data_IF_219252209483
#
_entry.id   IF_219252209483
#
_cell.length_a   1.000
_cell.length_b   1.000
_cell.length_c   1.000
_cell.angle_alpha   90.00
_cell.angle_beta   90.00
_cell.angle_gamma   90.00
#
_symmetry.space_group_name_H-M   'P 1'
#
loop_
_entity.id
_entity.type
_entity.pdbx_description
1 polymer ?
#
# COMPACT_ATOMS: atom_id res chain seq x y z
N UNK A 1 -50.41 -1.69 -19.24
CA UNK A 1 -50.43 -0.64 -20.23
C UNK A 1 -48.66 -0.37 -20.47
N UNK A 2 -48.21 -1.68 -21.27
CA UNK A 2 -46.39 -1.29 -21.72
C UNK A 2 -46.36 -0.12 -22.09
N UNK A 3 -45.54 0.73 -22.04
CA UNK A 3 -45.18 1.68 -22.64
C UNK A 3 -43.85 1.13 -23.57
N UNK A 4 -44.51 1.30 -25.41
CA UNK A 4 -43.42 0.95 -26.39
C UNK A 4 -42.71 1.97 -26.62
N UNK A 5 -41.60 2.51 -25.79
CA UNK A 5 -40.91 4.11 -26.40
C UNK A 5 -39.58 3.02 -26.78
N UNK A 6 -38.99 2.13 -25.93
CA UNK A 6 -37.41 2.01 -26.58
C UNK A 6 -37.19 1.65 -28.00
N UNK A 7 -37.62 1.66 -28.71
CA UNK A 7 -37.38 0.92 -30.39
C UNK A 7 -37.54 2.27 -31.53
N UNK A 8 -37.99 3.31 -31.19
CA UNK A 8 -38.18 4.44 -31.82
C UNK A 8 -36.58 4.99 -32.34
N UNK A 9 -35.60 5.14 -31.43
CA UNK A 9 -34.50 5.83 -31.19
C UNK A 9 -33.45 5.22 -32.50
N UNK A 10 -33.54 3.58 -32.20
CA UNK A 10 -33.14 2.57 -33.04
C UNK A 10 -33.60 2.65 -34.47
N UNK A 11 -34.68 2.57 -34.57
CA UNK A 11 -35.14 2.80 -36.20
C UNK A 11 -34.60 4.36 -37.02
N UNK A 12 -34.71 5.00 -36.70
CA UNK A 12 -34.11 6.20 -37.06
C UNK A 12 -32.10 6.36 -37.00
N UNK A 13 -31.71 5.84 -36.30
CA UNK A 13 -30.39 5.13 -36.13
C UNK A 13 -29.94 4.17 -37.48
N UNK A 14 -30.75 3.60 -37.48
CA UNK A 14 -30.45 2.65 -38.48
C UNK A 14 -30.69 3.13 -40.06
N UNK A 15 -32.10 4.01 -40.19
CA UNK A 15 -32.05 4.57 -41.28
C UNK A 15 -31.40 5.52 -42.03
N UNK A 16 -30.69 6.12 -40.80
CA UNK A 16 -29.43 6.98 -41.39
C UNK A 16 -28.07 6.13 -41.32
N UNK A 17 -28.05 4.90 -41.79
CA UNK A 17 -26.68 4.39 -42.48
C UNK A 17 -26.00 4.30 -40.80
N UNK A 18 -25.89 4.53 -39.65
CA UNK A 18 -24.98 4.15 -38.42
C UNK A 18 -25.78 2.66 -37.90
N UNK A 19 -25.00 1.54 -37.76
CA UNK A 19 -24.97 0.29 -37.78
C UNK A 19 -24.02 0.45 -36.44
N UNK A 20 -23.36 0.84 -35.59
CA UNK A 20 -22.56 1.36 -34.60
C UNK A 20 -23.78 0.71 -33.45
N UNK A 21 -23.69 -0.21 -32.79
CA UNK A 21 -24.16 -0.94 -31.53
C UNK A 21 -23.66 -0.43 -30.29
N UNK A 22 -22.68 0.52 -30.61
CA UNK A 22 -22.08 1.14 -29.57
C UNK A 22 -22.83 2.64 -28.70
N UNK A 23 -23.59 2.62 -27.39
CA UNK A 23 -24.39 3.40 -26.92
C UNK A 23 -23.37 4.75 -27.25
N UNK A 24 -23.77 5.78 -27.43
CA UNK A 24 -23.44 7.25 -27.41
C UNK A 24 -22.89 7.39 -26.10
N UNK A 25 -21.51 7.62 -25.56
CA UNK A 25 -20.35 7.97 -24.54
C UNK A 25 -21.71 8.71 -23.72
N UNK A 26 -22.38 7.87 -22.79
CA UNK A 26 -23.15 8.54 -22.06
C UNK A 26 -22.80 9.91 -21.12
N UNK A 27 -23.64 10.79 -21.14
CA UNK A 27 -23.24 12.34 -20.47
C UNK A 27 -22.14 11.49 -18.84
N UNK A 28 -21.20 11.32 -18.29
CA UNK A 28 -20.85 10.88 -17.16
C UNK A 28 -21.01 11.83 -16.12
N UNK A 29 -21.61 11.02 -15.16
CA UNK A 29 -21.67 11.84 -14.24
C UNK A 29 -20.49 13.07 -13.83
N UNK A 30 -20.27 13.98 -13.97
CA UNK A 30 -19.26 15.16 -13.63
C UNK A 30 -19.30 14.76 -11.87
N UNK A 31 -18.02 14.31 -11.58
CA UNK A 31 -17.60 14.43 -10.12
C UNK A 31 -17.90 16.09 -10.13
N UNK A 32 -18.47 16.37 -9.09
CA UNK A 32 -17.85 17.89 -8.17
C UNK A 32 -16.70 17.89 -7.16
N UNK A 33 -16.07 16.81 -7.28
CA UNK A 33 -14.48 16.82 -6.67
C UNK A 33 -13.52 17.38 -7.38
N UNK A 34 -12.82 18.65 -6.64
CA UNK A 34 -11.82 19.21 -6.96
C UNK A 34 -10.78 18.12 -6.57
N UNK A 35 -10.42 17.53 -7.93
CA UNK A 35 -9.22 16.80 -7.68
C UNK A 35 -7.63 17.65 -7.48
N UNK A 36 -7.57 18.86 -7.79
CA UNK A 36 -6.40 19.22 -7.32
C UNK A 36 -5.81 19.60 -5.61
N UNK A 37 -7.65 19.64 -5.22
CA UNK A 37 -7.53 19.45 -3.45
C UNK A 37 -7.26 18.21 -2.69
N UNK A 38 -7.76 17.00 -3.85
CA UNK A 38 -7.80 16.09 -3.15
C UNK A 38 -5.84 15.67 -3.33
N UNK A 39 -5.25 16.10 -4.67
CA UNK A 39 -3.87 15.73 -4.33
C UNK A 39 -2.82 16.01 -3.48
N UNK A 40 -3.85 17.83 -2.91
CA UNK A 40 -3.04 18.44 -2.18
C UNK A 40 -3.11 17.52 -0.92
N UNK A 41 -4.89 17.22 -0.75
CA UNK A 41 -4.62 16.90 0.45
C UNK A 41 -3.61 15.15 0.73
N UNK A 42 -2.73 14.58 0.24
CA UNK A 42 -2.59 13.24 -0.31
C UNK A 42 -1.32 13.62 -0.15
N UNK A 43 -0.73 14.92 -0.40
CA UNK A 43 0.50 15.42 -0.74
C UNK A 43 1.05 15.62 0.55
N UNK A 44 0.14 16.40 1.28
CA UNK A 44 0.52 16.92 2.04
C UNK A 44 0.99 15.57 3.96
N UNK A 45 0.20 14.54 3.66
CA UNK A 45 -0.05 13.21 4.33
C UNK A 45 -0.28 12.09 3.78
N UNK A 46 0.27 11.18 3.08
CA UNK A 46 0.28 9.71 2.57
C UNK A 46 -0.33 8.80 3.09
N UNK A 47 -0.66 9.11 4.61
CA UNK A 47 -0.76 8.11 5.52
C UNK A 47 -2.47 8.14 6.04
N UNK A 48 -2.73 9.29 5.59
CA UNK A 48 -4.64 9.79 5.60
C UNK A 48 -4.97 8.90 5.16
N UNK A 49 -6.14 8.05 6.07
CA UNK A 49 -7.25 7.26 5.30
C UNK A 49 -8.40 8.24 4.65
N UNK A 50 -8.74 7.23 3.75
CA UNK A 50 -9.85 7.39 2.42
C UNK A 50 -10.72 8.00 3.52
N UNK A 51 -11.30 7.76 4.41
CA UNK A 51 -12.15 8.36 5.53
C UNK A 51 -11.93 9.71 6.52
N UNK A 52 -10.56 9.99 6.25
CA UNK A 52 -10.00 11.65 6.81
C UNK A 52 -10.14 12.59 5.73
N UNK A 53 -9.88 11.89 4.63
CA UNK A 53 -9.75 12.42 3.04
C UNK A 53 -11.52 13.16 2.47
N UNK A 54 -12.40 12.53 2.92
CA UNK A 54 -13.60 12.33 2.97
C UNK A 54 -14.20 13.16 3.78
N UNK A 55 -13.75 13.32 4.75
CA UNK A 55 -14.26 14.49 6.16
C UNK A 55 -13.46 15.88 6.11
N UNK A 56 -12.28 15.84 5.28
CA UNK A 56 -11.62 17.12 4.55
C UNK A 56 -12.10 17.88 3.45
N UNK A 57 -12.31 17.05 2.60
CA UNK A 57 -13.25 17.46 1.19
C UNK A 57 -14.68 17.28 1.29
N UNK A 58 -15.08 17.01 2.53
CA UNK A 58 -16.93 16.41 2.83
C UNK A 58 -17.45 16.05 1.57
N UNK A 59 -16.69 14.75 1.00
CA UNK A 59 -17.57 13.85 0.69
C UNK A 59 -17.66 12.40 0.70
N UNK A 60 -18.43 12.03 0.37
CA UNK A 60 -18.42 10.57 0.52
C UNK A 60 -17.27 9.86 0.16
N UNK A 61 -17.40 8.57 1.49
CA UNK A 61 -16.25 7.36 1.88
C UNK A 61 -15.95 7.17 -0.05
N UNK A 62 -17.14 6.69 -0.70
CA UNK A 62 -17.16 5.82 -1.74
C UNK A 62 -16.79 7.04 -3.10
N UNK A 63 -16.48 7.93 -2.81
CA UNK A 63 -16.66 9.40 -3.63
C UNK A 63 -15.01 9.41 -3.72
N UNK A 64 -14.59 9.59 -2.24
CA UNK A 64 -13.01 9.92 -2.39
C UNK A 64 -12.55 8.44 -2.84
N UNK A 65 -12.82 7.59 -2.27
CA UNK A 65 -11.73 6.37 -2.99
C UNK A 65 -11.80 5.99 -4.37
N UNK A 66 -13.04 6.53 -4.87
CA UNK A 66 -12.94 6.32 -6.79
C UNK A 66 -12.19 7.26 -7.14
N UNK A 67 -12.23 8.53 -6.80
CA UNK A 67 -11.55 9.73 -7.31
C UNK A 67 -10.04 8.93 -6.89
N UNK A 68 -9.26 8.98 -5.67
CA UNK A 68 -8.08 8.24 -5.66
C UNK A 68 -7.76 7.20 -6.69
N UNK A 69 -8.26 6.32 -6.73
CA UNK A 69 -8.02 5.44 -7.81
C UNK A 69 -8.17 5.87 -9.20
N UNK A 70 -9.29 6.70 -9.61
CA UNK A 70 -8.54 7.98 -10.72
C UNK A 70 -7.68 8.59 -11.13
N UNK A 71 -7.30 9.21 -10.05
CA UNK A 71 -5.70 10.15 -9.68
C UNK A 71 -4.27 8.94 -10.26
N UNK A 72 -4.85 7.12 -9.32
CA UNK A 72 -3.43 6.43 -9.58
C UNK A 72 -3.31 6.24 -8.14
N UNK A 73 -3.23 6.88 -6.91
CA UNK A 73 -3.30 7.05 -5.53
C UNK A 73 -4.11 5.45 -5.05
N UNK A 74 -2.98 4.38 -4.93
CA UNK A 74 -3.36 3.43 -4.15
C UNK A 74 -2.94 3.47 -2.76
N UNK A 75 -3.75 2.63 -1.80
CA UNK A 75 -3.06 2.64 -0.78
C UNK A 75 -2.06 1.14 -0.51
N UNK A 76 -0.82 1.49 -0.38
CA UNK A 76 0.54 0.96 -0.36
C UNK A 76 0.77 0.71 1.45
N UNK A 77 0.69 -0.83 1.73
CA UNK A 77 1.01 -1.07 3.16
C UNK A 77 2.64 -0.52 3.36
N UNK A 78 3.04 0.12 4.27
CA UNK A 78 4.49 0.91 4.62
C UNK A 78 5.71 -0.55 4.62
N UNK A 79 6.60 -0.26 4.25
CA UNK A 79 7.83 -1.25 4.23
C UNK A 79 8.07 -0.86 5.71
N UNK A 80 8.37 -2.58 6.28
CA UNK A 80 9.08 -2.76 7.91
C UNK A 80 10.21 -2.20 7.80
N UNK A 81 11.01 -1.47 8.65
CA UNK A 81 11.95 -1.05 9.01
C UNK A 81 12.30 -1.32 10.25
N UNK A 82 13.73 -2.06 9.73
CA UNK A 82 14.36 -3.11 11.46
C UNK A 82 13.96 -1.87 12.49
N UNK A 83 15.24 -0.68 11.90
CA UNK A 83 15.47 0.24 13.09
C UNK A 83 15.62 1.83 12.78
N UNK A 84 15.09 2.52 13.71
CA UNK A 84 14.88 4.09 13.38
C UNK A 84 16.52 4.44 13.08
N UNK A 85 17.17 4.67 12.50
CA UNK A 85 18.36 5.30 12.78
C UNK A 85 18.62 6.93 13.10
N UNK A 86 19.44 6.78 13.71
CA UNK A 86 20.09 8.20 14.45
C UNK A 86 20.82 8.85 13.02
N UNK A 87 20.82 10.48 13.27
CA UNK A 87 21.55 11.11 12.23
C UNK A 87 22.91 10.48 11.73
N UNK A 88 23.62 10.39 12.80
CA UNK A 88 25.04 10.26 13.05
C UNK A 88 25.02 8.55 12.41
N UNK A 89 24.72 7.62 13.13
CA UNK A 89 24.14 6.05 12.28
C UNK A 89 23.62 6.30 10.52
N UNK A 90 22.91 7.23 10.11
CA UNK A 90 22.59 7.57 8.97
C UNK A 90 23.87 7.78 8.54
N UNK A 91 24.69 8.68 8.45
CA UNK A 91 26.08 9.45 7.93
C UNK A 91 26.85 8.89 7.96
N UNK A 92 27.43 8.15 8.68
CA UNK A 92 28.10 6.87 9.15
C UNK A 92 28.41 5.88 7.84
N UNK A 93 26.84 5.18 7.53
CA UNK A 93 26.52 4.09 7.22
C UNK A 93 26.92 4.98 5.48
N UNK A 94 26.15 6.11 5.25
CA UNK A 94 26.63 6.28 3.98
C UNK A 94 28.29 6.99 3.41
N UNK A 95 28.79 7.76 4.37
CA UNK A 95 30.24 7.24 4.32
C UNK A 95 31.08 6.41 4.17
N UNK A 96 30.83 4.67 4.48
CA UNK A 96 31.42 3.86 4.37
C UNK A 96 30.77 3.40 3.17
N UNK A 97 29.45 3.18 2.88
CA UNK A 97 28.68 2.92 1.79
C UNK A 97 29.56 3.34 0.31
N UNK A 98 29.76 4.75 0.26
CA UNK A 98 30.10 5.73 -0.38
C UNK A 98 31.52 5.89 -0.80
N UNK A 99 31.98 5.08 0.61
CA UNK A 99 33.45 5.13 0.35
C UNK A 99 33.87 3.06 -0.39
N UNK A 100 33.66 2.43 0.14
CA UNK A 100 33.14 1.38 -0.73
C UNK A 100 32.75 1.02 -1.96
N UNK A 101 31.83 1.92 -2.28
CA UNK A 101 31.58 1.84 -3.28
C UNK A 101 32.59 2.84 -4.74
N UNK A 102 33.12 4.10 -4.22
CA UNK A 102 34.36 4.65 -4.99
C UNK A 102 35.39 3.30 -5.32
N UNK A 103 35.60 2.89 -3.77
CA UNK A 103 36.62 2.34 -3.98
C UNK A 103 36.56 0.42 -5.02
N UNK A 104 35.33 0.67 -5.32
CA UNK A 104 34.84 -0.69 -6.35
C UNK A 104 35.09 -0.63 -7.49
N UNK A 105 34.73 1.19 -7.93
CA UNK A 105 35.14 1.36 -8.93
C UNK A 105 36.77 1.18 -9.84
N UNK A 106 37.71 1.61 -8.52
CA UNK A 106 38.76 1.38 -8.63
C UNK A 106 39.39 0.06 -9.41
N UNK A 107 38.86 -0.63 -8.19
CA UNK A 107 39.60 -2.48 -7.54
C UNK A 107 38.34 -2.52 -7.54
N UNK A 108 37.58 -3.61 -8.24
CA UNK A 108 36.27 -4.29 -8.08
C UNK A 108 36.62 -5.76 -6.77
N UNK A 109 36.37 -5.37 -6.03
CA UNK A 109 36.40 -6.31 -4.80
C UNK A 109 34.97 -7.60 -4.27
N UNK A 110 34.53 -7.25 -4.48
CA UNK A 110 33.12 -7.68 -4.51
C UNK A 110 33.13 -9.71 -4.72
N UNK A 111 33.91 -9.76 -5.99
CA UNK A 111 34.46 -11.42 -5.82
C UNK A 111 35.29 -11.73 -4.98
N UNK A 112 35.86 -11.12 -4.14
CA UNK A 112 36.85 -11.86 -3.13
C UNK A 112 36.06 -11.52 -1.54
N UNK A 113 34.78 -11.26 -1.04
CA UNK A 113 34.31 -11.07 -0.70
C UNK A 113 33.84 -12.12 0.09
N UNK A 114 33.74 -12.58 1.13
CA UNK A 114 33.24 -14.16 1.94
C UNK A 114 32.59 -13.53 3.10
N UNK A 115 31.66 -13.33 3.21
CA UNK A 115 30.40 -13.12 4.31
C UNK A 115 29.90 -14.21 5.49
N UNK A 116 29.96 -13.86 6.23
CA UNK A 116 29.10 -14.75 7.94
C UNK A 116 28.00 -14.42 8.55
N UNK A 117 27.34 -14.78 8.47
CA UNK A 117 25.79 -14.06 9.37
C UNK A 117 25.26 -15.54 9.71
N UNK A 118 24.67 -15.15 11.52
CA UNK A 118 24.17 -16.41 12.40
C UNK A 118 22.57 -16.19 12.19
N UNK A 119 21.90 -17.25 11.67
CA UNK A 119 20.52 -17.12 11.48
C UNK A 119 19.88 -18.13 12.25
N UNK A 120 19.10 -17.65 13.27
CA UNK A 120 17.99 -18.30 14.23
C UNK A 120 16.90 -18.93 13.69
N UNK A 121 16.75 -20.13 13.43
CA UNK A 121 15.73 -20.98 13.14
C UNK A 121 14.91 -21.34 14.46
N UNK A 122 13.29 -20.82 14.50
CA UNK A 122 12.98 -21.69 15.24
C UNK A 122 12.10 -22.06 14.53
N UNK A 123 11.58 -23.44 15.65
CA UNK A 123 10.81 -24.53 15.30
C UNK A 123 9.20 -24.32 14.43
N UNK A 124 8.80 -25.11 13.49
CA UNK A 124 8.20 -24.56 12.30
C UNK A 124 6.84 -24.38 13.05
N UNK A 125 6.29 -23.80 14.41
CA UNK A 125 4.50 -23.88 14.93
C UNK A 125 4.34 -22.74 15.09
N UNK A 126 5.19 -21.40 14.44
CA UNK A 126 4.96 -20.18 13.94
C UNK A 126 4.89 -19.80 12.73
N UNK A 127 4.17 -19.26 12.15
CA UNK A 127 3.41 -18.95 10.49
C UNK A 127 4.18 -17.37 10.27
N UNK A 128 3.97 -16.97 11.15
CA UNK A 128 4.86 -15.22 11.21
C UNK A 128 6.27 -15.07 10.76
N UNK A 129 7.06 -16.56 10.91
CA UNK A 129 8.77 -16.14 9.95
C UNK A 129 8.79 -16.43 9.63
N UNK A 130 7.81 -17.25 8.33
CA UNK A 130 8.06 -17.38 6.98
C UNK A 130 8.83 -16.60 6.03
N UNK A 131 8.38 -15.40 6.52
CA UNK A 131 8.59 -13.90 5.92
C UNK A 131 10.45 -13.58 5.94
N UNK A 132 10.93 -14.11 6.54
CA UNK A 132 12.28 -13.76 6.71
C UNK A 132 13.03 -14.95 5.71
N UNK A 133 13.11 -15.36 4.36
CA UNK A 133 13.67 -15.79 3.65
C UNK A 133 14.24 -15.01 2.34
N UNK A 134 15.79 -14.70 2.34
CA UNK A 134 16.53 -14.90 1.63
C UNK A 134 16.23 -13.21 0.77
N UNK A 135 17.41 -12.46 0.91
CA UNK A 135 17.55 -11.39 0.15
C UNK A 135 18.31 -12.03 -1.04
N UNK A 136 17.51 -12.18 -2.20
CA UNK A 136 17.34 -12.29 -3.62
C UNK A 136 16.16 -11.74 -3.88
N UNK A 137 16.08 -11.38 -5.01
CA UNK A 137 15.01 -10.50 -5.83
C UNK A 137 13.93 -12.25 -6.07
N UNK A 138 12.71 -11.63 -5.35
CA UNK A 138 11.24 -12.23 -6.21
C UNK A 138 10.41 -12.27 -5.01
N UNK A 139 9.24 -11.22 -5.23
CA UNK A 139 8.24 -10.98 -4.91
C UNK A 139 7.57 -12.23 -3.91
N UNK A 140 7.34 -11.77 -2.59
CA UNK A 140 6.30 -12.09 -1.87
C UNK A 140 5.31 -11.25 -1.28
N UNK A 141 4.26 -11.13 -1.67
CA UNK A 141 3.14 -10.34 -1.51
C UNK A 141 2.80 -11.00 -0.15
N UNK A 142 2.49 -10.24 1.01
CA UNK A 142 1.50 -10.78 2.21
C UNK A 142 0.31 -9.51 2.20
N UNK A 143 -0.75 -10.15 1.92
CA UNK A 143 -1.57 -9.65 2.69
C UNK A 143 -2.06 -9.48 3.97
N UNK A 144 -2.05 -8.05 4.74
CA UNK A 144 -3.20 -8.04 5.58
C UNK A 144 -2.83 -8.47 7.14
N UNK A 145 -2.11 -8.09 7.79
CA UNK A 145 -3.09 -7.66 9.27
C UNK A 145 -2.84 -6.66 9.71
N UNK A 146 -3.63 -5.52 10.02
CA UNK A 146 -3.60 -4.35 11.02
C UNK A 146 -3.99 -4.52 12.00
N UNK A 147 -3.53 -5.10 13.53
CA UNK A 147 -3.74 -4.51 14.98
C UNK A 147 -4.38 -2.92 14.90
N UNK A 148 -5.39 -3.06 15.11
CA UNK A 148 -6.10 -1.76 15.76
C UNK A 148 -5.70 -1.40 16.88
N UNK A 149 -4.71 -0.11 17.36
CA UNK A 149 -4.43 -0.01 18.90
C UNK A 149 -5.21 -0.90 19.73
N UNK A 150 -4.95 -1.43 20.60
CA UNK A 150 -5.59 -2.30 21.94
C UNK A 150 -4.76 -1.40 22.57
N UNK A 151 -5.58 -0.77 23.99
CA UNK A 151 -5.58 -0.15 24.99
C UNK A 151 -4.30 -0.93 25.66
N UNK A 152 -3.38 -0.01 26.76
CA UNK A 152 -2.83 -0.55 27.69
C UNK A 152 -2.98 -1.85 28.47
N UNK A 153 -4.82 -1.98 28.97
CA UNK A 153 -5.13 -2.75 29.69
C UNK A 153 -5.02 -3.90 29.22
N UNK A 154 -5.77 -3.98 27.64
CA UNK A 154 -5.47 -5.33 26.48
C UNK A 154 -4.07 -6.28 27.19
N UNK A 155 -3.36 -5.09 27.08
CA UNK A 155 -1.77 -5.59 26.99
C UNK A 155 -1.64 -6.46 28.36
N UNK A 156 -1.72 -5.96 29.37
CA UNK A 156 -1.46 -6.30 30.62
C UNK A 156 -2.32 -7.45 31.03
N UNK A 157 -2.89 -8.06 30.38
CA UNK A 157 -4.18 -9.38 30.79
C UNK A 157 -2.99 -10.69 29.99
N UNK A 158 -2.58 -10.41 28.90
CA UNK A 158 -1.43 -10.94 28.12
C UNK A 158 -0.12 -11.52 28.85
N UNK A 159 0.14 -10.94 29.96
CA UNK A 159 1.29 -11.58 30.96
C UNK A 159 1.06 -12.40 32.32
N UNK A 160 -0.61 -11.73 32.77
CA UNK A 160 -1.24 -12.33 33.59
C UNK A 160 -1.01 -13.83 33.53
N UNK A 161 -1.69 -14.40 31.90
CA UNK A 161 -1.73 -15.76 32.01
C UNK A 161 -0.49 -16.54 31.36
N UNK A 162 0.64 -15.60 30.60
CA UNK A 162 1.94 -16.53 30.92
C UNK A 162 2.90 -15.95 32.26
N UNK A 163 2.36 -15.45 33.23
CA UNK A 163 3.21 -15.90 34.57
C UNK A 163 2.68 -16.62 35.58
N UNK A 164 1.21 -17.54 34.89
CA UNK A 164 0.69 -18.81 35.45
C UNK A 164 0.95 -20.17 35.00
N UNK A 165 2.25 -20.18 34.13
CA UNK A 165 2.47 -21.15 34.14
C UNK A 165 3.60 -21.57 34.14
N UNK A 166 4.49 -20.83 35.54
CA UNK A 166 5.66 -20.98 35.33
C UNK A 166 6.19 -21.66 36.76
N UNK A 167 5.15 -22.04 37.64
CA UNK A 167 5.27 -22.87 39.10
C UNK A 167 4.54 -24.10 39.31
N UNK A 168 4.79 -24.77 38.33
CA UNK A 168 4.74 -26.19 38.49
C UNK A 168 5.88 -26.85 37.84
#
# INVERSE_FOLDING_TARGET
>A
MFHNSDGAPWYQKFRNGDESLEGHEGRGRHSDVDEDKLRDVVEEDPHKGTREIAKVLGVSHNTAARHLKEIGKTKKLDRWVPHELSEEQRNRRYEISSALLLRNETDPFLDCIVTCDEKLLRNETDPFLDCIVTCDEKWIMYDRWVPHELSEEQRNRRYEISSALLLR
#
